data_IF_560226847938
#
_entry.id   IF_560226847938
#
_cell.length_a   1.000
_cell.length_b   1.000
_cell.length_c   1.000
_cell.angle_alpha   90.00
_cell.angle_beta   90.00
_cell.angle_gamma   90.00
#
_symmetry.space_group_name_H-M   'P 1'
#
loop_
_entity.id
_entity.type
_entity.pdbx_description
1 polymer ?
#
# COMPACT_ATOMS: atom_id res chain seq x y z
N UNK A 1 -50.50 -2.67 43.21
CA UNK A 1 -50.35 -3.39 41.96
C UNK A 1 -49.71 -4.33 41.75
N UNK A 2 -49.56 -5.56 41.68
CA UNK A 2 -50.83 -6.42 41.21
C UNK A 2 -50.38 -6.17 39.63
N UNK A 3 -50.27 -7.40 38.91
CA UNK A 3 -49.99 -8.68 38.83
C UNK A 3 -49.11 -9.14 37.58
N UNK A 4 -47.87 -9.28 37.10
CA UNK A 4 -48.05 -11.20 37.08
C UNK A 4 -48.44 -11.19 35.81
N UNK A 5 -47.85 -11.98 34.61
CA UNK A 5 -48.08 -13.06 34.19
C UNK A 5 -46.32 -13.72 33.42
N UNK A 6 -45.68 -14.53 33.41
CA UNK A 6 -45.98 -16.29 33.87
C UNK A 6 -46.21 -16.81 32.24
N UNK A 7 -45.17 -17.34 31.78
CA UNK A 7 -44.61 -18.97 31.55
C UNK A 7 -45.32 -19.44 30.16
N UNK A 8 -44.39 -20.71 29.21
CA UNK A 8 -44.11 -21.09 29.70
C UNK A 8 -43.24 -22.04 28.94
N UNK A 9 -41.91 -22.79 28.43
CA UNK A 9 -41.13 -23.00 27.41
C UNK A 9 -42.25 -24.83 27.60
N UNK A 10 -41.04 -25.20 26.24
CA UNK A 10 -41.13 -26.52 26.23
C UNK A 10 -39.92 -27.11 25.27
N UNK A 11 -38.56 -27.64 25.44
CA UNK A 11 -37.77 -28.28 24.69
C UNK A 11 -38.27 -29.74 24.32
N UNK A 12 -38.07 -30.16 23.26
CA UNK A 12 -37.52 -31.75 23.00
C UNK A 12 -36.90 -32.07 21.63
N UNK A 13 -36.05 -32.47 21.95
CA UNK A 13 -35.08 -33.15 20.97
C UNK A 13 -35.05 -34.12 20.01
N UNK A 14 -34.06 -34.21 19.05
CA UNK A 14 -33.33 -35.34 18.24
C UNK A 14 -33.79 -36.12 16.67
N UNK A 15 -32.98 -35.84 16.41
CA UNK A 15 -32.64 -37.21 15.43
C UNK A 15 -33.00 -37.25 13.85
N UNK A 16 -32.08 -37.63 13.15
CA UNK A 16 -31.85 -37.35 11.59
C UNK A 16 -31.86 -38.99 11.62
N UNK A 17 -32.49 -39.59 10.01
CA UNK A 17 -31.53 -40.15 9.18
C UNK A 17 -31.71 -39.97 7.56
N UNK A 18 -30.99 -39.72 6.85
CA UNK A 18 -30.19 -40.13 5.51
C UNK A 18 -30.84 -40.95 4.45
N UNK A 19 -30.31 -40.27 3.16
CA UNK A 19 -30.56 -40.93 2.26
C UNK A 19 -31.68 -41.13 1.13
N UNK A 20 -31.86 -40.29 -0.32
CA UNK A 20 -31.74 -40.74 -1.43
C UNK A 20 -32.29 -39.66 -2.62
N UNK A 21 -31.28 -39.64 -3.74
CA UNK A 21 -31.80 -39.75 -4.99
C UNK A 21 -31.35 -38.42 -5.81
N UNK A 22 -30.61 -37.99 -6.37
CA UNK A 22 -30.61 -37.38 -7.77
C UNK A 22 -31.70 -37.03 -8.47
N UNK A 23 -31.96 -35.83 -8.28
CA UNK A 23 -32.10 -35.12 -9.42
C UNK A 23 -31.31 -33.63 -10.57
N UNK A 24 -30.74 -34.27 -11.25
CA UNK A 24 -29.89 -33.15 -11.94
C UNK A 24 -30.70 -32.44 -12.97
N UNK A 25 -30.69 -30.88 -12.48
CA UNK A 25 -31.74 -29.93 -13.30
C UNK A 25 -30.60 -29.13 -13.16
N UNK A 26 -29.89 -28.99 -14.97
CA UNK A 26 -28.81 -28.42 -15.81
C UNK A 26 -29.52 -26.83 -15.94
N UNK A 27 -29.29 -26.18 -14.92
CA UNK A 27 -29.17 -24.85 -14.87
C UNK A 27 -28.24 -24.08 -15.75
N UNK A 28 -28.55 -23.68 -17.15
CA UNK A 28 -27.60 -23.07 -18.48
C UNK A 28 -27.46 -21.74 -17.89
N UNK A 29 -26.86 -21.30 -17.26
CA UNK A 29 -26.57 -19.61 -17.37
C UNK A 29 -26.17 -19.16 -18.61
N UNK A 30 -26.57 -18.12 -19.08
CA UNK A 30 -25.74 -17.37 -20.05
C UNK A 30 -24.37 -16.94 -19.79
N UNK A 31 -24.00 -16.73 -20.44
CA UNK A 31 -22.71 -15.41 -20.11
C UNK A 31 -22.98 -14.78 -19.86
N UNK A 32 -22.73 -14.03 -18.63
CA UNK A 32 -23.37 -12.51 -18.88
C UNK A 32 -22.00 -12.13 -19.04
N UNK A 33 -21.56 -10.68 -19.56
CA UNK A 33 -20.53 -10.12 -19.50
C UNK A 33 -19.54 -9.30 -18.96
N UNK A 34 -18.84 -9.71 -18.63
CA UNK A 34 -18.11 -8.82 -17.30
C UNK A 34 -17.68 -8.07 -16.82
N UNK A 35 -18.01 -7.78 -15.73
CA UNK A 35 -18.74 -6.32 -15.17
C UNK A 35 -17.09 -5.46 -15.53
N UNK A 36 -16.90 -4.77 -16.33
CA UNK A 36 -16.04 -3.81 -16.87
C UNK A 36 -17.20 -2.55 -15.92
N UNK A 37 -16.56 -2.55 -14.76
CA UNK A 37 -16.45 -1.36 -13.99
C UNK A 37 -14.97 -1.26 -12.52
N UNK A 38 -14.59 -0.73 -13.41
CA UNK A 38 -13.38 -0.07 -12.21
C UNK A 38 -14.89 1.01 -11.74
N UNK A 39 -15.31 0.56 -10.66
CA UNK A 39 -15.84 1.32 -9.50
C UNK A 39 -15.32 2.78 -9.52
N UNK A 40 -15.50 3.32 -9.67
CA UNK A 40 -15.64 4.76 -9.29
C UNK A 40 -16.35 4.97 -7.98
N UNK A 41 -15.31 4.05 -6.95
CA UNK A 41 -16.45 4.51 -5.69
C UNK A 41 -15.91 5.05 -4.49
N UNK A 42 -15.21 6.19 -4.73
CA UNK A 42 -14.71 7.29 -3.73
C UNK A 42 -14.29 8.46 -4.63
N UNK A 43 -14.86 9.36 -5.08
CA UNK A 43 -14.66 10.41 -5.52
C UNK A 43 -15.15 11.70 -4.47
N UNK A 44 -14.54 12.23 -3.76
CA UNK A 44 -14.72 12.93 -2.67
C UNK A 44 -14.84 14.54 -3.33
N UNK A 45 -15.94 15.39 -4.09
CA UNK A 45 -15.90 16.60 -4.78
C UNK A 45 -15.19 17.20 -3.79
N UNK A 46 -14.68 18.62 -4.54
CA UNK A 46 -13.86 19.78 -3.65
C UNK A 46 -15.01 20.36 -3.24
N UNK A 47 -15.25 20.23 -1.44
CA UNK A 47 -16.32 20.74 -0.73
C UNK A 47 -15.49 22.36 -0.36
N UNK A 48 -16.11 23.12 -1.36
CA UNK A 48 -15.70 24.56 -0.92
C UNK A 48 -16.35 25.28 0.44
N UNK A 49 -17.76 25.02 0.90
CA UNK A 49 -18.43 24.70 2.20
C UNK A 49 -17.80 24.91 3.36
N UNK A 50 -16.49 24.20 3.09
CA UNK A 50 -15.35 23.73 4.20
C UNK A 50 -14.46 25.52 4.43
N UNK A 51 -14.37 25.99 3.48
CA UNK A 51 -13.72 27.20 3.67
C UNK A 51 -14.50 28.58 3.44
N UNK A 52 -13.62 29.60 3.89
CA UNK A 52 -13.91 31.22 3.64
C UNK A 52 -13.47 31.12 2.13
N UNK A 53 -14.65 32.02 1.27
CA UNK A 53 -14.11 32.39 0.04
C UNK A 53 -12.98 32.94 -0.38
N UNK A 54 -12.37 33.39 -0.15
CA UNK A 54 -10.91 33.26 -0.59
C UNK A 54 -10.00 32.25 -0.71
N UNK A 55 -10.03 31.89 0.82
CA UNK A 55 -9.16 30.21 0.45
C UNK A 55 -10.12 29.19 -0.28
N UNK A 56 -10.79 29.43 -0.69
CA UNK A 56 -11.80 28.51 -1.70
C UNK A 56 -11.18 28.72 -2.91
N UNK A 57 -11.76 30.19 -3.50
CA UNK A 57 -10.93 30.68 -4.34
C UNK A 57 -9.64 30.00 -4.80
N UNK A 58 -8.77 30.15 -3.70
CA UNK A 58 -7.15 30.48 -4.06
C UNK A 58 -6.92 28.63 -4.45
N UNK A 59 -7.93 27.80 -3.99
CA UNK A 59 -7.62 26.54 -3.73
C UNK A 59 -8.04 26.16 -5.51
N UNK A 60 -9.01 26.57 -5.67
CA UNK A 60 -9.95 26.20 -7.43
C UNK A 60 -8.62 26.48 -8.43
N UNK A 61 -7.97 27.84 -8.02
CA UNK A 61 -6.92 27.99 -9.19
C UNK A 61 -5.98 27.18 -9.08
N UNK A 62 -5.79 26.47 -7.96
CA UNK A 62 -4.32 25.89 -7.68
C UNK A 62 -4.82 24.59 -8.69
N UNK A 63 -5.91 23.92 -7.87
CA UNK A 63 -6.48 22.56 -8.42
C UNK A 63 -6.29 22.83 -10.32
N UNK A 64 -6.97 23.74 -10.58
CA UNK A 64 -7.18 24.01 -11.96
C UNK A 64 -5.26 24.02 -12.68
N UNK A 65 -5.04 24.57 -12.27
CA UNK A 65 -3.59 24.92 -12.73
C UNK A 65 -2.66 23.48 -12.50
N UNK A 66 -2.66 22.41 -11.58
CA UNK A 66 -2.67 21.28 -11.28
C UNK A 66 -3.34 20.09 -12.36
N UNK A 67 -4.57 20.71 -12.71
CA UNK A 67 -5.28 19.57 -13.88
C UNK A 67 -4.26 19.92 -15.31
N UNK A 68 -4.01 21.00 -15.38
CA UNK A 68 -3.55 21.69 -16.98
C UNK A 68 -1.73 21.24 -17.13
N UNK A 69 -1.56 21.06 -15.66
CA UNK A 69 -0.04 20.28 -15.62
C UNK A 69 -0.66 18.64 -15.79
N UNK A 70 -1.33 18.14 -15.47
CA UNK A 70 -1.77 16.82 -15.62
C UNK A 70 -1.18 15.85 -14.29
N UNK A 71 -1.43 16.55 -13.11
CA UNK A 71 -0.80 16.38 -12.07
C UNK A 71 -2.16 15.68 -11.35
N UNK A 72 -1.76 14.42 -10.52
CA UNK A 72 -3.48 14.26 -9.83
C UNK A 72 -3.80 14.96 -8.82
N UNK A 73 -5.30 15.59 -9.20
CA UNK A 73 -5.98 16.75 -8.33
C UNK A 73 -6.30 16.01 -7.12
N UNK A 74 -6.77 14.70 -6.68
CA UNK A 74 -7.25 14.44 -5.79
C UNK A 74 -6.64 14.11 -4.75
N UNK A 75 -5.70 13.96 -4.72
CA UNK A 75 -4.92 13.87 -3.81
C UNK A 75 -4.31 15.81 -3.19
N UNK A 76 -4.14 16.42 -3.85
CA UNK A 76 -4.55 17.44 -3.47
C UNK A 76 -5.67 18.05 -2.77
N UNK A 77 -6.94 17.83 -3.29
CA UNK A 77 -8.31 18.07 -2.50
C UNK A 77 -8.15 17.32 -1.34
N UNK A 78 -7.86 16.35 -1.16
CA UNK A 78 -7.80 15.25 0.28
C UNK A 78 -7.08 15.94 1.21
N UNK A 79 -6.00 16.24 0.59
CA UNK A 79 -4.84 17.45 1.56
C UNK A 79 -5.75 18.67 2.48
N UNK A 80 -5.88 19.53 1.35
CA UNK A 80 -7.26 20.68 1.86
C UNK A 80 -7.69 20.07 2.70
N UNK A 81 -9.25 18.75 2.44
CA UNK A 81 -10.18 18.80 3.19
C UNK A 81 -9.61 18.40 4.57
N UNK A 82 -8.75 17.70 4.49
CA UNK A 82 -7.68 16.76 5.49
C UNK A 82 -7.31 18.34 6.67
N UNK A 83 -7.21 19.53 6.33
CA UNK A 83 -6.76 20.49 6.78
C UNK A 83 -8.03 21.45 7.59
N UNK A 84 -9.11 21.22 6.76
CA UNK A 84 -10.36 21.67 6.97
C UNK A 84 -10.67 21.17 8.55
N UNK A 85 -10.47 19.71 8.12
CA UNK A 85 -11.24 18.88 9.18
C UNK A 85 -10.21 19.12 10.53
N UNK A 86 -9.34 19.19 10.33
CA UNK A 86 -7.88 19.64 11.36
C UNK A 86 -8.11 20.73 11.86
N UNK A 87 -9.28 21.79 11.50
CA UNK A 87 -9.22 23.18 11.79
C UNK A 87 -8.01 24.17 11.97
N UNK A 88 -7.34 23.70 10.62
CA UNK A 88 -5.99 24.13 10.42
C UNK A 88 -6.26 25.35 9.70
N UNK A 89 -5.48 26.78 9.92
CA UNK A 89 -5.61 27.62 9.30
C UNK A 89 -5.78 28.21 8.12
N UNK A 90 -5.69 28.61 7.71
CA UNK A 90 -6.17 29.35 5.97
C UNK A 90 -4.78 28.95 5.25
N UNK A 91 -4.17 30.04 5.23
CA UNK A 91 -2.73 30.23 5.65
C UNK A 91 -2.18 29.14 5.16
N UNK A 92 -1.85 28.16 5.74
CA UNK A 92 -0.88 27.13 6.22
C UNK A 92 -1.74 25.72 5.82
N UNK A 93 -2.79 25.44 5.40
CA UNK A 93 -3.73 25.00 4.36
C UNK A 93 -3.32 25.25 3.19
N UNK A 94 -3.10 26.37 2.52
CA UNK A 94 -2.59 26.73 1.27
C UNK A 94 -1.65 26.37 0.89
N UNK A 95 -0.40 26.37 2.07
CA UNK A 95 1.39 26.72 1.89
C UNK A 95 1.20 25.05 1.66
N UNK A 96 0.50 23.93 2.80
CA UNK A 96 0.41 22.68 2.59
C UNK A 96 0.64 22.49 1.07
N UNK A 97 -0.58 22.51 0.61
CA UNK A 97 -1.45 21.95 -0.28
C UNK A 97 -0.74 22.48 -1.81
N UNK A 98 0.10 23.59 -2.08
CA UNK A 98 1.00 24.21 -2.67
C UNK A 98 2.16 23.38 -2.72
N UNK A 99 2.74 22.90 -1.52
CA UNK A 99 4.06 21.97 -1.73
C UNK A 99 3.91 20.53 -2.35
N UNK A 100 2.77 20.17 -1.66
CA UNK A 100 2.13 19.10 -2.25
C UNK A 100 2.13 19.03 -3.55
N UNK A 101 1.48 20.09 -4.63
CA UNK A 101 1.88 20.59 -5.76
C UNK A 101 2.97 20.20 -6.45
N UNK A 102 3.79 21.32 -5.84
CA UNK A 102 5.48 21.27 -6.37
C UNK A 102 5.65 19.68 -5.86
N UNK A 103 5.85 18.77 -5.00
CA UNK A 103 6.60 17.71 -4.87
C UNK A 103 5.60 17.11 -5.82
N UNK A 104 4.62 16.98 -6.27
CA UNK A 104 3.81 16.12 -7.53
C UNK A 104 4.44 16.43 -8.68
N UNK A 105 4.43 17.39 -9.31
CA UNK A 105 4.69 18.36 -10.36
C UNK A 105 6.81 17.28 -10.39
N UNK A 106 7.30 17.55 -9.23
CA UNK A 106 9.09 16.99 -9.25
C UNK A 106 8.96 15.32 -9.52
N UNK A 107 7.91 14.79 -8.66
CA UNK A 107 8.04 13.39 -8.77
C UNK A 107 7.55 12.86 -10.33
N UNK A 108 6.01 13.49 -11.22
CA UNK A 108 6.46 13.50 -12.40
C UNK A 108 7.60 13.99 -13.19
N UNK A 109 8.50 14.80 -12.91
CA UNK A 109 9.76 14.88 -13.84
C UNK A 109 10.52 13.76 -13.38
N UNK A 110 10.80 13.19 -12.29
CA UNK A 110 11.25 12.36 -12.18
C UNK A 110 11.17 10.76 -12.77
N UNK A 111 9.90 10.71 -11.63
CA UNK A 111 9.38 9.36 -12.47
C UNK A 111 8.83 8.87 -13.95
N UNK A 112 8.44 10.37 -14.89
CA UNK A 112 8.49 10.56 -16.11
C UNK A 112 6.98 10.03 -16.27
N UNK A 113 6.27 11.32 -17.36
CA UNK A 113 5.26 11.09 -18.02
C UNK A 113 4.21 10.42 -18.21
N UNK A 114 4.56 8.39 -17.87
CA UNK A 114 4.24 7.77 -18.01
C UNK A 114 3.37 6.94 -16.79
N UNK A 115 4.16 7.85 -15.56
CA UNK A 115 3.60 7.19 -14.15
C UNK A 115 2.05 7.64 -13.64
N UNK A 116 1.71 6.31 -13.23
CA UNK A 116 0.56 6.57 -12.45
C UNK A 116 0.39 7.00 -11.65
N UNK A 117 -1.21 7.44 -11.24
CA UNK A 117 -1.65 8.29 -10.14
C UNK A 117 -0.80 8.29 -8.71
N UNK A 118 -1.08 6.92 -8.61
CA UNK A 118 -0.46 6.34 -7.02
C UNK A 118 1.40 6.27 -7.32
N UNK A 119 1.94 6.20 -8.28
CA UNK A 119 3.39 6.14 -8.56
C UNK A 119 3.75 7.28 -8.32
N UNK A 120 3.17 8.63 -8.21
CA UNK A 120 3.04 10.26 -8.36
C UNK A 120 3.01 10.37 -6.91
N UNK A 121 1.81 10.29 -6.12
CA UNK A 121 1.33 10.62 -4.94
C UNK A 121 2.21 9.68 -3.71
N UNK A 122 2.93 8.63 -4.65
CA UNK A 122 4.07 8.28 -3.44
C UNK A 122 5.31 8.45 -3.76
N UNK A 123 5.94 8.68 -4.89
CA UNK A 123 6.62 9.85 -5.17
C UNK A 123 6.89 11.23 -4.23
N UNK A 124 5.29 11.93 -4.76
CA UNK A 124 5.25 13.57 -3.58
C UNK A 124 5.70 12.99 -2.15
N UNK A 125 5.02 11.69 -1.37
CA UNK A 125 5.21 11.93 -0.09
C UNK A 125 6.49 11.60 0.02
N UNK A 126 7.19 10.75 -0.65
CA UNK A 126 8.80 10.39 -0.46
C UNK A 126 9.58 11.75 -0.34
N UNK A 127 9.67 12.35 -1.51
CA UNK A 127 10.34 13.80 -1.39
C UNK A 127 10.03 15.04 -0.20
N UNK A 128 8.66 14.75 0.14
CA UNK A 128 8.14 15.70 1.37
C UNK A 128 8.56 14.86 2.35
N UNK A 129 9.24 13.65 2.76
CA UNK A 129 9.85 13.27 3.80
C UNK A 129 11.52 13.19 3.59
N UNK A 130 11.78 13.98 2.41
CA UNK A 130 13.30 14.42 2.57
C UNK A 130 13.89 13.34 1.56
N UNK A 131 13.63 12.41 0.99
CA UNK A 131 13.97 11.94 -0.29
C UNK A 131 14.74 12.77 -1.34
N UNK A 132 15.46 12.45 -2.18
CA UNK A 132 15.98 13.12 -3.55
C UNK A 132 15.45 13.16 -4.41
N UNK A 133 15.79 13.46 -5.32
CA UNK A 133 15.42 12.99 -6.96
C UNK A 133 15.90 11.45 -7.28
N UNK A 134 17.17 11.73 -6.68
CA UNK A 134 18.37 10.24 -7.43
C UNK A 134 17.69 9.39 -6.48
N UNK A 135 16.62 9.16 -5.28
CA UNK A 135 16.30 7.81 -4.36
C UNK A 135 15.45 7.09 -5.14
N UNK A 136 14.44 8.77 -5.93
CA UNK A 136 12.93 8.28 -6.71
C UNK A 136 13.51 7.54 -7.89
N UNK A 137 14.57 7.95 -9.28
CA UNK A 137 15.53 7.47 -10.41
C UNK A 137 15.72 6.21 -10.02
N UNK A 138 16.19 6.26 -8.56
CA UNK A 138 16.72 4.20 -7.96
C UNK A 138 15.98 3.53 -8.50
N UNK A 139 14.60 3.91 -7.87
CA UNK A 139 13.32 2.74 -7.90
C UNK A 139 12.51 2.52 -9.14
N UNK A 140 12.40 3.57 -9.80
CA UNK A 140 12.01 3.87 -11.29
C UNK A 140 12.73 3.03 -11.77
N UNK A 141 14.11 3.22 -11.65
CA UNK A 141 14.91 2.24 -12.70
C UNK A 141 15.35 0.55 -12.08
N UNK A 142 14.47 0.09 -10.78
CA UNK A 142 14.22 -1.17 -10.68
C UNK A 142 13.17 -1.82 -10.85
N UNK A 143 12.20 -1.20 -11.45
CA UNK A 143 10.96 -1.22 -11.92
C UNK A 143 10.13 -0.75 -12.90
N UNK A 144 9.06 -2.03 -13.66
CA UNK A 144 8.29 -0.80 -14.65
C UNK A 144 7.59 -0.20 -14.36
N UNK A 145 7.19 0.68 -15.23
CA UNK A 145 5.43 1.58 -14.49
C UNK A 145 4.40 1.07 -14.06
N UNK A 146 4.10 1.59 -13.33
CA UNK A 146 3.32 0.79 -12.39
C UNK A 146 3.62 -0.27 -11.00
N UNK A 147 4.79 -0.26 -10.90
CA UNK A 147 5.04 -1.11 -10.05
C UNK A 147 5.73 -0.37 -8.86
N UNK A 148 6.27 1.32 -8.60
CA UNK A 148 6.97 1.55 -8.22
C UNK A 148 6.64 1.73 -6.99
N UNK A 149 5.24 2.09 -6.56
CA UNK A 149 4.36 2.09 -5.47
C UNK A 149 5.22 1.86 -4.40
N UNK A 150 4.64 0.28 -4.04
CA UNK A 150 5.63 -0.50 -3.04
C UNK A 150 6.80 -0.46 -2.58
N UNK A 151 8.09 -0.14 -3.48
CA UNK A 151 9.35 0.18 -3.05
C UNK A 151 9.43 1.90 -2.49
N UNK A 152 8.87 2.51 -3.00
CA UNK A 152 8.28 3.76 -2.73
C UNK A 152 7.93 4.35 -0.89
N UNK A 153 7.16 3.68 -1.04
CA UNK A 153 6.38 3.64 0.38
C UNK A 153 7.61 3.17 1.60
N UNK A 154 7.81 1.54 1.67
CA UNK A 154 8.42 1.31 1.95
C UNK A 154 10.22 1.89 2.33
N UNK A 155 10.60 2.18 1.74
CA UNK A 155 11.94 3.16 1.37
C UNK A 155 11.43 4.34 2.15
N UNK A 156 10.19 5.49 1.95
CA UNK A 156 10.00 6.19 2.97
C UNK A 156 9.57 6.17 4.29
N UNK A 157 9.55 5.18 4.99
CA UNK A 157 8.81 4.56 5.84
C UNK A 157 9.98 4.46 6.69
N UNK A 158 10.94 3.44 5.66
CA UNK A 158 12.53 3.38 6.71
C UNK A 158 13.11 4.50 6.95
N UNK A 159 13.08 5.36 6.30
CA UNK A 159 13.77 6.72 6.34
C UNK A 159 13.17 7.69 7.65
N UNK A 160 12.01 7.57 7.34
CA UNK A 160 11.01 8.10 8.30
C UNK A 160 11.04 7.46 10.38
N UNK A 161 11.70 6.07 10.30
CA UNK A 161 12.11 5.30 11.13
C UNK A 161 13.83 5.60 11.88
N UNK A 162 14.31 6.74 11.10
CA UNK A 162 15.93 6.70 11.30
C UNK A 162 17.16 6.27 10.15
N UNK A 163 16.50 5.62 9.40
CA UNK A 163 17.14 4.88 8.88
C UNK A 163 18.10 5.95 7.42
N UNK A 164 19.25 5.75 7.90
CA UNK A 164 20.01 6.62 6.78
C UNK A 164 19.42 6.67 5.14
N UNK A 165 19.28 7.82 4.38
CA UNK A 165 18.79 7.44 3.06
C UNK A 165 19.21 6.64 2.33
N UNK A 166 21.00 6.62 2.45
CA UNK A 166 21.26 5.71 1.69
C UNK A 166 21.50 4.57 1.93
N UNK A 167 21.96 3.86 3.15
CA UNK A 167 21.16 2.76 3.80
C UNK A 167 20.10 1.88 2.83
N UNK A 168 19.01 2.89 3.42
CA UNK A 168 17.81 2.57 2.43
C UNK A 168 17.32 2.31 1.27
N UNK A 169 18.24 3.34 0.77
CA UNK A 169 17.90 3.57 -0.73
C UNK A 169 18.25 1.82 -1.40
N UNK A 170 19.47 1.45 -1.15
CA UNK A 170 20.71 0.79 -1.76
C UNK A 170 20.02 -0.55 -1.39
N UNK A 171 19.61 -1.24 0.38
CA UNK A 171 18.32 -2.17 0.44
C UNK A 171 17.27 -2.20 -0.47
N UNK A 172 16.79 -1.29 -0.58
CA UNK A 172 15.47 -1.27 -1.91
C UNK A 172 15.67 -1.30 -2.69
N UNK A 173 16.89 -0.74 -3.22
CA UNK A 173 16.94 -1.03 -4.87
C UNK A 173 17.53 -2.43 -4.77
N UNK A 174 18.33 -3.09 -4.04
CA UNK A 174 18.83 -4.67 -3.91
C UNK A 174 17.30 -5.48 -3.90
N UNK A 175 16.65 -5.20 -3.00
CA UNK A 175 15.00 -6.47 -3.21
C UNK A 175 14.31 -5.96 -4.45
N UNK A 176 14.15 -4.95 -4.53
CA UNK A 176 13.02 -4.55 -5.95
C UNK A 176 13.12 -5.26 -7.19
N UNK A 177 14.61 -5.98 -7.20
CA UNK A 177 15.15 -6.58 -8.62
C UNK A 177 15.23 -7.57 -8.41
N UNK A 178 14.69 -8.43 -7.13
CA UNK A 178 14.29 -9.94 -6.82
C UNK A 178 12.70 -10.42 -7.36
N UNK A 179 12.64 -11.79 -7.71
CA UNK A 179 11.45 -12.26 -7.72
C UNK A 179 10.65 -12.28 -6.30
N UNK A 180 9.18 -11.70 -6.60
CA UNK A 180 8.57 -11.60 -5.22
C UNK A 180 8.87 -10.59 -4.44
N UNK A 181 9.81 -9.31 -4.84
CA UNK A 181 10.40 -8.20 -4.24
C UNK A 181 9.30 -7.16 -3.60
N UNK A 182 8.07 -7.54 -3.70
CA UNK A 182 7.09 -6.68 -3.08
C UNK A 182 6.61 -7.61 -1.41
N UNK A 183 6.53 -8.52 -1.50
CA UNK A 183 6.42 -9.35 -0.36
C UNK A 183 7.55 -9.26 0.62
N UNK A 184 8.76 -9.25 0.11
CA UNK A 184 10.31 -9.12 0.63
C UNK A 184 10.46 -7.74 1.01
N UNK A 185 9.73 -6.38 0.42
CA UNK A 185 9.91 -5.26 0.81
C UNK A 185 8.78 -5.37 1.93
N UNK A 186 7.57 -5.62 1.91
CA UNK A 186 6.99 -5.34 3.19
C UNK A 186 7.35 -6.38 4.32
N UNK A 187 7.78 -7.50 4.03
CA UNK A 187 8.72 -7.71 5.07
C UNK A 187 9.75 -7.30 5.85
N UNK A 188 10.70 -6.72 5.08
CA UNK A 188 11.70 -5.60 5.66
C UNK A 188 10.74 -4.57 6.00
N UNK A 189 9.87 -3.74 5.50
CA UNK A 189 9.46 -2.59 6.35
C UNK A 189 8.65 -3.00 7.70
N UNK A 190 8.16 -4.20 7.68
CA UNK A 190 7.58 -4.75 9.28
C UNK A 190 8.90 -4.93 10.14
N UNK A 191 9.72 -5.44 9.93
CA UNK A 191 10.67 -5.70 10.68
C UNK A 191 11.74 -4.47 11.10
N UNK A 192 11.86 -3.61 10.21
CA UNK A 192 12.65 -2.20 10.62
C UNK A 192 11.50 -1.38 11.39
N UNK A 193 10.32 -1.58 11.40
CA UNK A 193 9.31 -1.11 12.37
C UNK A 193 9.58 -1.64 13.36
N UNK A 194 9.10 -2.74 13.91
CA UNK A 194 9.31 -3.51 15.33
C UNK A 194 10.85 -2.78 15.45
N UNK A 195 12.01 -2.98 15.39
CA UNK A 195 12.91 -2.78 15.47
C UNK A 195 13.15 -1.32 15.87
N UNK A 196 12.33 -0.35 15.28
CA UNK A 196 12.56 1.12 15.14
C UNK A 196 12.26 1.64 16.50
N UNK A 197 11.13 0.73 17.08
CA UNK A 197 10.49 1.25 18.39
C UNK A 197 11.65 0.93 19.43
N UNK A 198 12.73 0.16 19.42
CA UNK A 198 13.71 0.30 20.61
C UNK A 198 14.99 1.07 19.96
N UNK A 199 15.00 2.28 19.59
CA UNK A 199 15.95 2.92 18.60
C UNK A 199 16.47 2.80 17.20
N UNK A 200 16.95 3.91 16.93
CA UNK A 200 17.46 4.42 14.95
C UNK A 200 18.33 2.96 15.09
N UNK A 201 19.19 3.08 15.67
CA UNK A 201 20.26 1.87 15.56
C UNK A 201 19.72 0.71 15.39
N UNK A 202 18.97 0.35 15.94
CA UNK A 202 18.49 -1.41 16.03
C UNK A 202 17.15 -1.30 15.05
N UNK A 203 16.63 -0.47 13.87
CA UNK A 203 16.38 -0.57 13.04
C UNK A 203 17.60 -0.38 11.61
N UNK A 204 18.06 0.05 11.76
CA UNK A 204 19.00 -0.02 10.79
C UNK A 204 20.03 -1.23 10.87
N UNK A 205 20.31 -2.24 12.25
CA UNK A 205 20.47 -3.70 12.47
C UNK A 205 19.94 -4.99 11.56
N UNK A 206 18.47 -3.93 12.35
CA UNK A 206 17.65 -5.06 11.23
C UNK A 206 17.54 -5.35 9.75
N UNK A 207 17.80 -4.10 9.21
CA UNK A 207 18.38 -3.83 7.77
C UNK A 207 18.76 -4.50 7.40
N UNK A 208 20.08 -4.28 7.88
CA UNK A 208 21.53 -4.99 7.48
C UNK A 208 21.33 -6.33 7.32
N UNK A 209 20.56 -7.26 8.66
CA UNK A 209 20.51 -8.02 8.74
C UNK A 209 19.24 -9.26 7.69
N UNK A 210 18.37 -8.49 6.74
CA UNK A 210 17.29 -8.75 6.56
C UNK A 210 17.64 -8.70 5.15
N UNK A 211 18.86 -7.68 4.47
CA UNK A 211 19.30 -7.61 3.56
C UNK A 211 20.40 -8.97 2.89
N UNK A 212 20.99 -9.08 4.33
CA UNK A 212 22.28 -10.51 4.00
C UNK A 212 21.69 -11.80 4.15
N UNK A 213 20.25 -11.78 4.75
CA UNK A 213 19.49 -13.01 4.89
C UNK A 213 18.95 -13.49 3.41
N UNK A 214 18.34 -12.11 2.65
CA UNK A 214 17.32 -12.32 1.46
C UNK A 214 18.21 -12.72 0.59
N UNK A 215 19.72 -12.39 0.26
CA UNK A 215 20.59 -12.88 -0.61
C UNK A 215 21.20 -14.22 -0.31
N UNK A 216 20.70 -14.95 0.76
CA UNK A 216 21.12 -16.56 0.93
C UNK A 216 19.93 -17.45 0.75
N UNK A 217 18.67 -16.90 -0.17
CA UNK A 217 17.56 -17.44 -0.25
C UNK A 217 17.48 -18.06 -1.32
N UNK A 218 19.02 -17.81 -2.30
CA UNK A 218 19.02 -18.58 -3.88
C UNK A 218 18.67 -19.84 -4.04
N UNK A 219 17.92 -20.40 -5.12
CA UNK A 219 17.49 -21.75 -4.98
C UNK A 219 18.24 -22.64 -4.71
N UNK A 220 17.91 -23.57 -3.43
CA UNK A 220 18.35 -25.20 -3.11
C UNK A 220 18.01 -25.78 -4.21
N UNK A 221 19.04 -26.36 -5.34
CA UNK A 221 18.21 -27.11 -6.48
C UNK A 221 17.49 -28.19 -5.64
N UNK A 222 16.60 -29.01 -5.93
CA UNK A 222 15.82 -30.05 -5.44
C UNK A 222 16.56 -30.98 -4.97
N UNK A 223 16.44 -31.31 -3.73
CA UNK A 223 17.19 -32.39 -2.98
C UNK A 223 16.89 -33.53 -3.64
N UNK A 224 17.99 -33.95 -4.28
CA UNK A 224 18.10 -35.50 -4.98
C UNK A 224 17.91 -36.21 -3.92
N UNK A 225 17.03 -37.46 -3.72
CA UNK A 225 16.75 -38.16 -2.95
C UNK A 225 17.86 -39.15 -3.61
N UNK A 226 19.32 -38.87 -2.78
CA UNK A 226 20.07 -39.70 -3.22
C UNK A 226 20.27 -40.39 -1.54
N UNK A 227 18.76 -41.63 -1.11
CA UNK A 227 19.06 -42.42 -0.32
C UNK A 227 20.08 -43.77 -0.80
N UNK A 228 21.11 -44.15 -0.17
CA UNK A 228 21.89 -44.94 -0.11
C UNK A 228 20.91 -46.09 0.32
N UNK A 229 20.77 -47.36 -0.67
CA UNK A 229 20.35 -48.59 -0.50
C UNK A 229 20.62 -49.03 0.95
N UNK A 230 19.74 -49.33 1.86
CA UNK A 230 20.33 -50.14 3.21
C UNK A 230 19.58 -51.53 2.84
N UNK A 231 21.13 -52.57 3.01
CA UNK A 231 20.92 -53.47 2.69
C UNK A 231 20.13 -54.51 3.71
N UNK A 232 19.02 -55.41 3.39
CA UNK A 232 18.13 -56.06 4.30
C UNK A 232 18.83 -56.86 5.40
N UNK A 233 18.55 -57.44 6.40
CA UNK A 233 19.73 -58.66 7.20
C UNK A 233 18.84 -59.85 6.85
N UNK A 234 20.09 -60.58 6.22
CA UNK A 234 19.88 -62.27 5.78
C UNK A 234 19.09 -62.87 7.59
N UNK A 235 17.95 -63.59 6.89
CA UNK A 235 17.36 -64.54 7.83
C UNK A 235 16.82 -65.62 6.93
#
# INVERSE_FOLDING_TARGET
>A
MVALWVMVAQLSTASVPVAADTIVVANARKPQPAPTAVTTRDQVPFDAGRFDSLTANALRLLFDDAAEMGLPVRPLINRALEGAARRTASDRILKVVREHAIALQRAKRTLGAQSTEDELEAGAIALRAGLDDRALETVRASRPVGQAVVPLVVLTDIVRRGVPVSNARDAVNQLARTPRSDDILLGLQALVAKNAQRGPGMAVDALNRYVKGAGSLAPSSPATTDRKPVRPPDT
#
